data_IF_283839953023
#
_entry.id   IF_283839953023
#
_cell.length_a   1.000
_cell.length_b   1.000
_cell.length_c   1.000
_cell.angle_alpha   90.00
_cell.angle_beta   90.00
_cell.angle_gamma   90.00
#
_symmetry.space_group_name_H-M   'P 1'
#
loop_
_entity.id
_entity.type
_entity.pdbx_description
1 polymer ?
#
# COMPACT_ATOMS: atom_id res chain seq x y z
N UNK A 1 47.28 15.23 -16.64
CA UNK A 1 47.09 16.58 -16.18
C UNK A 1 47.06 16.48 -14.83
N UNK A 2 47.31 15.79 -13.51
CA UNK A 2 46.71 15.71 -12.35
C UNK A 2 46.46 16.54 -11.58
N UNK A 3 45.42 16.46 -11.32
CA UNK A 3 45.01 18.07 -10.04
C UNK A 3 44.84 17.15 -8.42
N UNK A 4 45.22 17.31 -7.73
CA UNK A 4 45.81 17.65 -6.29
C UNK A 4 45.40 18.30 -6.00
N UNK A 5 44.04 18.07 -5.58
CA UNK A 5 42.92 19.27 -4.48
C UNK A 5 43.19 18.98 -2.86
N UNK A 6 44.69 19.51 -2.03
CA UNK A 6 44.93 19.57 -1.07
C UNK A 6 43.52 20.51 0.03
N UNK A 7 43.15 19.83 0.89
CA UNK A 7 41.89 20.77 1.88
C UNK A 7 42.90 20.60 3.02
N UNK A 8 43.27 22.20 2.82
CA UNK A 8 43.57 22.92 4.25
C UNK A 8 42.44 22.95 5.59
N UNK A 9 43.37 22.40 6.63
CA UNK A 9 41.72 22.89 7.88
C UNK A 9 42.37 23.93 9.01
N UNK A 10 41.23 24.63 8.40
CA UNK A 10 41.43 26.40 9.29
C UNK A 10 41.18 25.54 10.93
N UNK A 11 42.60 25.55 11.72
CA UNK A 11 42.24 25.30 13.01
C UNK A 11 42.51 27.39 13.78
N UNK A 12 41.24 27.51 13.92
CA UNK A 12 41.26 29.18 14.32
C UNK A 12 40.84 28.86 16.39
N UNK A 13 42.06 29.00 16.56
CA UNK A 13 42.27 28.62 18.44
C UNK A 13 41.74 30.59 18.53
N UNK A 14 40.85 30.98 19.68
CA UNK A 14 40.40 31.99 20.52
C UNK A 14 40.28 31.94 22.03
N UNK A 15 41.24 31.44 22.67
CA UNK A 15 40.98 31.96 24.06
C UNK A 15 40.38 32.97 24.86
N UNK A 16 39.39 33.39 25.55
CA UNK A 16 38.91 34.57 26.08
C UNK A 16 38.20 33.66 27.01
N UNK A 17 39.24 34.17 28.48
CA UNK A 17 38.70 34.40 29.38
C UNK A 17 38.37 36.00 30.05
N UNK A 18 37.05 36.75 30.33
CA UNK A 18 37.08 36.58 32.01
C UNK A 18 35.56 37.21 32.27
N UNK A 19 34.89 37.12 33.07
CA UNK A 19 33.74 37.60 34.26
C UNK A 19 33.28 39.06 33.87
N UNK A 20 31.67 38.52 33.79
CA UNK A 20 31.08 39.00 33.71
C UNK A 20 29.75 38.11 34.51
N UNK A 21 28.95 38.28 36.04
CA UNK A 21 28.13 37.34 36.09
C UNK A 21 26.58 37.30 35.87
N UNK A 22 26.25 36.20 36.39
CA UNK A 22 24.26 36.16 35.51
C UNK A 22 23.71 36.54 36.40
N UNK A 23 22.94 38.05 36.28
CA UNK A 23 21.68 38.24 36.87
C UNK A 23 20.89 37.34 36.21
N UNK A 24 20.15 36.58 36.74
CA UNK A 24 19.60 35.06 36.07
C UNK A 24 17.82 35.96 36.11
N UNK A 25 17.56 36.65 35.26
CA UNK A 25 16.06 37.12 34.97
C UNK A 25 15.38 35.97 34.39
N UNK A 26 14.72 35.54 35.26
CA UNK A 26 13.83 34.01 34.92
C UNK A 26 12.77 34.74 34.18
N UNK A 27 13.33 35.14 32.73
CA UNK A 27 11.76 35.30 31.92
C UNK A 27 11.62 33.69 31.67
N UNK A 28 10.86 32.72 32.17
CA UNK A 28 9.71 31.78 31.79
C UNK A 28 8.53 32.04 30.73
N UNK A 29 9.74 31.86 29.53
CA UNK A 29 9.24 31.49 28.37
C UNK A 29 8.24 30.48 28.09
N UNK A 30 7.18 30.78 29.05
CA UNK A 30 5.81 29.58 28.87
C UNK A 30 6.10 29.66 27.04
N UNK A 31 6.88 28.70 26.42
CA UNK A 31 7.01 28.11 24.71
C UNK A 31 5.57 27.29 24.89
N UNK A 32 4.76 28.07 24.67
CA UNK A 32 3.07 27.56 23.89
C UNK A 32 3.55 26.62 23.06
N UNK A 33 3.71 25.26 23.03
CA UNK A 33 4.10 24.11 22.32
C UNK A 33 2.38 24.44 20.77
N UNK A 34 2.48 24.93 20.34
CA UNK A 34 1.12 24.71 19.32
C UNK A 34 0.61 23.67 19.74
N UNK A 35 -1.12 23.51 19.98
CA UNK A 35 -2.32 22.76 20.09
C UNK A 35 -2.19 21.60 19.00
N UNK A 36 -2.13 20.43 19.41
CA UNK A 36 -1.87 19.59 18.63
C UNK A 36 -3.36 19.50 17.92
N UNK A 37 -3.08 19.68 16.27
CA UNK A 37 -4.81 19.79 15.23
C UNK A 37 -5.31 18.11 15.34
N UNK A 38 -6.77 17.88 15.40
CA UNK A 38 -7.27 17.19 15.00
C UNK A 38 -8.55 17.34 14.39
N UNK A 39 -9.01 16.68 13.60
CA UNK A 39 -10.04 16.71 12.28
C UNK A 39 -9.48 16.75 10.96
N UNK A 40 -9.69 17.92 10.08
CA UNK A 40 -9.60 18.58 8.52
C UNK A 40 -8.72 19.44 9.09
N UNK A 41 -7.18 19.33 8.73
CA UNK A 41 -6.17 20.72 8.00
C UNK A 41 -6.09 20.91 6.53
N UNK A 42 -5.96 22.16 6.35
CA UNK A 42 -5.16 22.47 4.83
C UNK A 42 -3.95 21.84 4.89
N UNK A 43 -3.49 21.56 4.21
CA UNK A 43 -1.55 21.12 4.01
C UNK A 43 -1.01 20.70 2.67
N UNK A 44 0.48 21.17 2.47
CA UNK A 44 0.87 21.22 1.28
C UNK A 44 1.28 19.63 1.34
N UNK A 45 0.70 18.80 0.05
CA UNK A 45 1.40 17.58 0.09
C UNK A 45 0.66 16.79 -1.44
N UNK A 46 1.85 16.24 -1.77
CA UNK A 46 1.82 15.23 -2.87
C UNK A 46 0.11 14.77 -2.97
N UNK A 47 -0.47 14.90 -4.49
CA UNK A 47 -1.39 14.45 -4.31
C UNK A 47 -1.55 13.84 -6.11
N UNK A 48 -2.22 12.85 -6.71
CA UNK A 48 -3.14 12.86 -8.03
C UNK A 48 -3.98 13.55 -8.09
N UNK A 49 -3.60 14.32 -9.29
CA UNK A 49 -4.56 14.77 -10.17
C UNK A 49 -5.67 13.66 -10.85
N UNK A 50 -6.83 13.87 -10.00
CA UNK A 50 -7.88 12.54 -10.81
C UNK A 50 -8.03 12.50 -12.59
N UNK A 51 -7.98 13.77 -13.05
CA UNK A 51 -8.22 14.05 -14.19
C UNK A 51 -6.79 13.30 -15.29
N UNK A 52 -5.83 14.12 -14.79
CA UNK A 52 -4.50 13.86 -16.12
C UNK A 52 -3.90 12.90 -15.19
N UNK A 53 -4.26 11.98 -13.96
CA UNK A 53 -3.52 11.20 -13.28
C UNK A 53 -1.87 11.53 -12.61
N UNK A 54 -1.37 12.65 -12.99
CA UNK A 54 -0.22 13.15 -12.18
C UNK A 54 -0.15 13.70 -11.14
N UNK A 55 0.96 14.07 -10.62
CA UNK A 55 1.34 14.00 -9.38
C UNK A 55 2.08 15.23 -9.20
N UNK A 56 1.53 16.10 -8.43
CA UNK A 56 1.98 17.68 -7.86
C UNK A 56 1.85 17.86 -6.57
N UNK A 57 2.55 18.42 -6.42
CA UNK A 57 2.79 19.16 -4.56
C UNK A 57 1.56 19.96 -4.91
N UNK A 58 0.79 20.26 -3.71
CA UNK A 58 -0.57 21.40 -4.15
C UNK A 58 -1.09 21.35 -2.28
N UNK A 59 -2.23 22.19 -2.27
CA UNK A 59 -2.66 22.37 -1.60
C UNK A 59 -4.20 21.80 -1.26
N UNK A 60 -3.93 20.39 -0.27
CA UNK A 60 -5.28 19.38 -0.24
C UNK A 60 -5.91 19.33 1.12
N UNK A 61 -6.85 18.87 1.33
CA UNK A 61 -7.65 18.43 2.96
C UNK A 61 -6.64 17.26 3.28
N UNK A 62 -6.21 17.04 4.51
CA UNK A 62 -6.07 16.06 5.43
C UNK A 62 -6.55 15.85 6.35
N UNK A 63 -7.61 14.71 6.30
CA UNK A 63 -8.51 14.35 6.96
C UNK A 63 -8.57 13.30 8.16
N UNK A 64 -9.40 13.08 9.11
CA UNK A 64 -9.86 12.26 9.91
C UNK A 64 -8.57 12.18 10.62
N UNK A 65 -7.47 13.59 11.18
CA UNK A 65 -6.72 13.82 11.91
C UNK A 65 -7.71 13.31 13.49
N UNK A 66 -6.74 12.77 14.50
CA UNK A 66 -6.77 12.07 15.59
C UNK A 66 -5.68 13.49 16.41
N UNK A 67 -4.16 12.91 15.62
CA UNK A 67 -3.02 13.51 16.23
C UNK A 67 -2.12 13.55 14.80
N UNK A 68 -2.82 15.24 14.47
CA UNK A 68 -1.28 15.95 13.75
C UNK A 68 0.07 15.87 13.85
N UNK A 69 0.48 16.09 15.23
CA UNK A 69 1.91 15.99 16.11
C UNK A 69 2.46 14.52 15.53
N UNK A 70 1.55 13.73 15.80
CA UNK A 70 1.95 12.36 15.81
C UNK A 70 1.52 11.17 14.67
N UNK A 71 0.96 12.33 13.96
CA UNK A 71 0.69 11.80 12.15
C UNK A 71 -0.46 10.50 12.33
N UNK A 72 -1.19 10.90 13.48
CA UNK A 72 -2.00 9.65 14.23
C UNK A 72 -4.01 10.11 13.45
N UNK A 73 -4.40 8.96 13.04
CA UNK A 73 -5.90 9.27 12.21
C UNK A 73 -6.84 8.56 12.90
N UNK A 74 -7.76 8.00 12.09
CA UNK A 74 -8.86 7.52 12.66
C UNK A 74 -8.31 5.74 12.54
N UNK A 75 -7.83 5.34 11.27
CA UNK A 75 -7.37 4.49 10.57
C UNK A 75 -6.10 3.75 10.42
N UNK A 76 -5.39 4.68 10.55
CA UNK A 76 -3.70 4.74 10.28
C UNK A 76 -2.86 5.55 11.47
N UNK A 77 -2.52 4.68 12.07
CA UNK A 77 -1.04 5.11 12.90
C UNK A 77 0.51 5.42 12.71
N UNK A 78 1.31 6.13 12.41
CA UNK A 78 2.53 6.53 12.24
C UNK A 78 3.50 6.47 12.94
N UNK A 79 4.42 5.22 12.42
CA UNK A 79 5.48 5.14 13.98
C UNK A 79 6.50 5.49 13.00
N UNK A 80 7.49 6.16 14.13
CA UNK A 80 9.06 6.00 13.49
C UNK A 80 10.11 5.20 14.40
N UNK A 81 11.20 4.61 14.22
CA UNK A 81 12.35 3.69 14.86
C UNK A 81 11.58 2.31 15.04
N UNK A 82 10.66 2.13 14.14
CA UNK A 82 10.34 0.53 14.47
C UNK A 82 11.52 -0.34 14.10
N UNK A 83 11.63 -1.79 14.47
CA UNK A 83 12.43 -3.14 14.39
C UNK A 83 11.79 -3.69 13.83
N UNK A 84 12.32 -4.50 12.91
CA UNK A 84 11.70 -5.80 12.30
C UNK A 84 12.41 -7.07 12.61
N UNK A 85 12.38 -8.01 13.07
CA UNK A 85 12.80 -9.33 12.92
C UNK A 85 11.47 -10.34 12.24
N UNK A 86 12.29 -11.58 11.89
CA UNK A 86 11.44 -12.54 11.03
C UNK A 86 9.88 -12.91 11.44
N UNK A 87 10.24 -12.74 12.77
CA UNK A 87 8.81 -13.41 13.08
C UNK A 87 8.26 -12.37 14.66
N UNK A 88 8.37 -11.04 14.15
CA UNK A 88 8.07 -10.22 15.30
C UNK A 88 8.15 -8.65 15.04
N UNK A 89 7.72 -7.08 15.74
CA UNK A 89 8.26 -6.02 15.06
C UNK A 89 8.06 -5.24 16.48
N UNK A 90 8.99 -4.41 16.91
CA UNK A 90 8.74 -3.22 17.74
C UNK A 90 8.51 -2.17 16.81
N UNK A 91 7.27 -1.61 17.38
CA UNK A 91 6.30 -0.29 17.03
C UNK A 91 6.79 0.68 16.65
N UNK A 92 8.18 0.89 17.46
CA UNK A 92 8.66 2.27 17.82
C UNK A 92 7.86 3.59 18.36
N UNK A 93 8.25 4.83 18.19
CA UNK A 93 7.72 6.25 18.49
C UNK A 93 6.89 6.69 17.66
N UNK A 94 5.08 7.39 18.21
CA UNK A 94 4.66 7.85 17.39
C UNK A 94 5.87 8.87 16.33
N UNK A 95 5.00 9.24 15.03
CA UNK A 95 5.79 9.87 14.36
C UNK A 95 5.55 11.33 14.83
N UNK A 96 6.99 12.12 14.48
CA UNK A 96 7.18 13.39 14.90
C UNK A 96 6.87 14.44 14.01
N UNK A 97 5.49 14.75 13.73
CA UNK A 97 5.81 15.91 12.33
C UNK A 97 5.98 17.30 12.78
N UNK A 98 7.30 17.89 11.59
CA UNK A 98 7.52 19.03 11.56
C UNK A 98 7.04 20.14 10.88
N UNK A 99 6.07 20.69 11.29
CA UNK A 99 5.38 22.14 10.26
C UNK A 99 5.67 23.66 11.08
N UNK A 100 5.30 24.30 9.69
CA UNK A 100 5.27 25.73 10.07
C UNK A 100 3.30 25.33 9.36
N UNK A 101 2.94 26.94 9.89
CA UNK A 101 1.29 27.48 9.61
C UNK A 101 1.73 28.66 8.44
N UNK A 102 0.93 29.04 7.86
CA UNK A 102 0.51 29.85 6.73
C UNK A 102 -0.49 30.92 7.77
N UNK A 103 -0.31 32.08 7.13
CA UNK A 103 -1.46 33.15 7.80
C UNK A 103 -2.76 32.46 7.40
N UNK A 104 -3.57 32.04 6.35
CA UNK A 104 -4.59 31.36 6.36
C UNK A 104 -5.09 29.73 7.19
N UNK A 105 -3.81 29.36 7.50
CA UNK A 105 -3.89 27.80 8.51
C UNK A 105 -3.32 26.98 7.85
N UNK A 106 -3.10 27.09 6.55
CA UNK A 106 -2.13 26.09 5.52
C UNK A 106 -0.69 25.49 6.41
N UNK A 107 -0.81 24.10 6.66
CA UNK A 107 -0.05 23.60 7.22
C UNK A 107 1.37 23.57 5.74
N UNK A 108 2.72 23.80 5.78
CA UNK A 108 3.52 23.64 4.79
C UNK A 108 4.53 22.50 6.23
N UNK A 109 4.58 21.32 5.85
CA UNK A 109 6.22 20.51 6.36
C UNK A 109 6.87 21.04 6.25
N UNK A 110 7.75 21.53 7.10
CA UNK A 110 9.32 21.75 7.52
C UNK A 110 10.09 21.14 6.72
N UNK A 111 10.04 19.36 6.68
CA UNK A 111 11.11 18.91 6.31
C UNK A 111 10.66 17.78 4.97
N UNK A 112 10.87 17.13 4.23
CA UNK A 112 11.00 16.20 2.81
C UNK A 112 10.22 14.79 4.18
N UNK A 113 10.60 14.37 5.18
CA UNK A 113 10.36 13.28 5.56
C UNK A 113 8.59 13.94 6.19
N UNK A 114 8.19 14.85 6.87
CA UNK A 114 7.08 15.40 7.35
C UNK A 114 6.01 15.84 6.04
N UNK A 115 6.70 16.16 4.71
CA UNK A 115 6.20 16.10 3.28
C UNK A 115 5.56 14.91 3.16
N UNK A 116 6.88 13.85 2.82
CA UNK A 116 6.28 12.60 2.34
C UNK A 116 5.49 11.71 3.25
N UNK A 117 5.40 11.77 4.62
CA UNK A 117 4.80 10.89 5.77
C UNK A 117 2.63 11.76 5.79
N UNK A 118 2.86 13.14 5.57
CA UNK A 118 2.00 13.42 5.71
C UNK A 118 0.95 13.33 4.57
N UNK A 119 1.54 13.60 2.68
CA UNK A 119 1.05 12.96 1.45
C UNK A 119 0.66 11.25 1.64
N UNK A 120 1.36 10.37 2.18
CA UNK A 120 1.09 8.94 2.59
C UNK A 120 -0.10 9.00 3.24
N UNK A 121 -0.01 9.33 4.66
CA UNK A 121 -1.29 9.75 5.36
C UNK A 121 -2.66 10.01 4.21
N UNK A 122 -2.26 11.16 4.11
CA UNK A 122 -4.00 11.31 3.16
C UNK A 122 -4.04 10.47 1.71
N UNK A 123 -3.19 9.40 1.36
CA UNK A 123 -3.57 8.40 0.39
C UNK A 123 -4.27 7.33 1.05
N UNK A 124 -3.63 7.14 2.21
CA UNK A 124 -4.23 6.04 3.07
C UNK A 124 -5.36 6.31 3.80
N UNK A 125 -5.92 7.56 4.31
CA UNK A 125 -7.21 8.34 5.00
C UNK A 125 -8.34 7.78 3.73
N UNK A 126 -7.23 8.59 2.33
CA UNK A 126 -8.47 8.78 1.36
C UNK A 126 -9.07 7.24 1.43
N UNK A 127 -8.17 5.90 0.99
CA UNK A 127 -8.59 4.62 0.72
C UNK A 127 -9.43 3.97 1.81
N UNK A 128 -8.83 4.92 3.25
CA UNK A 128 -9.29 3.73 4.46
C UNK A 128 -11.10 4.49 4.31
N UNK A 129 -11.35 5.82 3.65
CA UNK A 129 -12.96 6.56 3.54
C UNK A 129 -13.41 6.08 2.16
N UNK A 130 -12.88 5.82 1.40
CA UNK A 130 -13.21 5.06 0.29
C UNK A 130 -13.82 3.60 0.98
N UNK A 131 -13.30 2.83 1.47
CA UNK A 131 -13.45 1.31 2.03
C UNK A 131 -14.46 1.82 2.80
N UNK A 132 -14.50 2.34 3.69
CA UNK A 132 -15.91 2.69 5.07
C UNK A 132 -17.32 3.14 4.34
N UNK A 133 -17.22 3.60 2.91
CA UNK A 133 -18.10 4.25 2.16
C UNK A 133 -18.79 2.66 1.82
N UNK A 134 -18.06 1.80 1.35
CA UNK A 134 -18.07 0.63 1.11
C UNK A 134 -18.38 -0.72 2.38
N UNK A 135 -18.64 -0.14 3.10
CA UNK A 135 -19.30 -0.98 4.59
C UNK A 135 -17.84 -1.80 5.37
N UNK A 136 -16.40 -1.57 4.58
CA UNK A 136 -15.87 -1.81 5.31
C UNK A 136 -14.91 -1.27 6.75
N UNK A 137 -15.21 -1.41 7.81
CA UNK A 137 -14.61 -0.85 8.72
C UNK A 137 -13.33 -1.96 9.34
N UNK A 138 -12.27 -1.38 9.54
CA UNK A 138 -11.05 -2.07 9.94
C UNK A 138 -11.25 -2.08 11.06
N UNK A 139 -10.98 -3.86 11.57
CA UNK A 139 -10.93 -3.95 12.85
C UNK A 139 -9.76 -3.61 13.77
N UNK A 140 -8.96 -2.92 13.43
CA UNK A 140 -8.01 -1.93 13.88
C UNK A 140 -7.74 -1.03 12.93
N UNK A 141 -6.82 -0.23 13.62
CA UNK A 141 -5.46 1.12 13.50
C UNK A 141 -4.48 0.06 12.31
N UNK A 142 -4.15 0.64 11.12
CA UNK A 142 -2.66 -0.14 10.46
C UNK A 142 -2.11 0.84 11.13
N UNK A 143 -0.43 0.32 11.50
CA UNK A 143 0.43 0.90 11.82
C UNK A 143 1.11 0.86 10.75
N UNK A 144 1.92 2.22 10.22
CA UNK A 144 2.70 2.73 9.03
C UNK A 144 4.08 2.78 9.76
N UNK A 145 4.91 1.68 9.41
CA UNK A 145 6.05 1.70 10.18
C UNK A 145 7.26 2.68 8.87
N UNK A 146 7.56 4.06 9.52
CA UNK A 146 8.11 5.25 8.69
C UNK A 146 9.80 4.77 8.80
N UNK A 147 10.69 3.85 7.82
CA UNK A 147 11.52 3.46 7.94
C UNK A 147 11.96 2.43 8.77
N UNK A 148 11.60 1.68 8.90
CA UNK A 148 11.78 0.33 9.72
C UNK A 148 13.31 0.04 9.79
N UNK A 149 14.19 -0.33 10.70
CA UNK A 149 15.50 -0.53 10.77
C UNK A 149 14.93 -2.08 10.53
N UNK A 150 15.91 -2.70 9.24
CA UNK A 150 15.61 -4.12 8.85
C UNK A 150 17.12 -4.95 8.81
N UNK A 151 17.76 -4.76 10.13
CA UNK A 151 19.19 -4.76 10.65
C UNK A 151 19.39 -6.72 10.74
N UNK A 152 18.50 -7.27 10.98
CA UNK A 152 18.10 -8.49 11.74
C UNK A 152 17.27 -8.89 10.32
N UNK A 153 16.95 -8.56 9.95
CA UNK A 153 16.25 -9.44 8.28
C UNK A 153 16.99 -9.60 7.57
N UNK A 154 17.40 -8.42 7.13
CA UNK A 154 18.97 -8.28 5.86
C UNK A 154 19.88 -9.12 5.98
N UNK A 155 19.77 -10.92 6.25
CA UNK A 155 21.40 -11.31 6.01
C UNK A 155 21.56 -11.44 4.30
N UNK A 156 22.76 -10.70 4.29
CA UNK A 156 23.10 -10.50 2.79
C UNK A 156 22.64 -9.21 1.87
N UNK A 157 22.60 -9.70 0.58
CA UNK A 157 22.32 -8.54 -0.53
C UNK A 157 20.95 -8.17 -1.01
N UNK A 158 19.76 -8.89 -0.12
CA UNK A 158 18.51 -8.93 -0.48
C UNK A 158 18.14 -7.24 0.17
N UNK A 159 18.73 -6.47 1.05
CA UNK A 159 18.88 -4.77 0.82
C UNK A 159 18.45 -4.31 -0.20
N UNK A 160 19.06 -4.40 -2.04
CA UNK A 160 18.41 -4.05 -2.66
C UNK A 160 17.01 -4.70 -2.62
N UNK A 161 16.80 -5.66 -3.08
CA UNK A 161 14.84 -6.19 -2.82
C UNK A 161 14.38 -5.51 -1.98
N UNK A 162 14.20 -4.97 -1.00
CA UNK A 162 13.67 -3.94 0.01
C UNK A 162 13.96 -2.36 0.05
N UNK A 163 14.56 -2.07 -1.51
CA UNK A 163 14.97 -0.78 -1.21
C UNK A 163 14.15 -0.18 -1.84
N UNK A 164 13.76 1.17 -2.28
CA UNK A 164 12.41 1.75 -2.99
C UNK A 164 11.53 0.78 -3.05
N UNK A 165 10.60 0.58 -2.01
CA UNK A 165 8.95 -0.57 -2.06
C UNK A 165 8.24 -0.09 -0.89
N UNK A 166 7.15 -0.19 -1.43
CA UNK A 166 6.14 -0.53 -0.06
C UNK A 166 5.91 -1.23 0.15
N UNK A 167 5.42 -2.22 1.42
CA UNK A 167 4.87 -3.17 1.79
C UNK A 167 4.42 -3.93 2.57
N UNK A 168 3.58 -4.52 2.52
CA UNK A 168 2.62 -5.25 3.97
C UNK A 168 3.44 -6.58 4.49
N UNK A 169 3.85 -5.84 5.44
CA UNK A 169 4.35 -6.88 6.39
C UNK A 169 3.23 -8.13 7.39
N UNK A 170 3.23 -9.09 6.99
CA UNK A 170 1.70 -9.59 7.09
C UNK A 170 2.18 -10.41 8.67
N UNK A 171 3.10 -10.20 9.63
CA UNK A 171 3.28 -10.55 11.29
C UNK A 171 3.17 -9.31 12.14
N UNK A 172 3.33 -8.25 11.35
CA UNK A 172 3.36 -7.49 12.12
C UNK A 172 1.86 -6.53 11.44
N UNK A 173 0.96 -6.96 11.00
CA UNK A 173 0.00 -6.60 9.81
C UNK A 173 0.55 -4.81 9.84
N UNK A 174 1.14 -4.60 9.27
CA UNK A 174 1.63 -3.20 9.00
C UNK A 174 1.93 -3.05 7.88
N UNK A 175 1.99 -1.34 7.71
CA UNK A 175 2.39 -1.04 6.16
C UNK A 175 4.04 -0.89 6.54
N UNK A 176 4.98 -1.13 5.35
CA UNK A 176 6.45 -0.80 5.87
C UNK A 176 6.69 0.34 4.94
N UNK A 177 7.38 1.44 5.10
CA UNK A 177 7.93 2.19 4.13
C UNK A 177 9.50 2.61 4.40
N UNK A 178 10.47 1.44 3.21
CA UNK A 178 11.29 1.68 3.24
C UNK A 178 12.17 3.07 2.40
N UNK A 179 13.07 2.95 2.83
CA UNK A 179 14.09 4.53 1.87
C UNK A 179 14.18 4.15 0.59
N UNK A 180 13.60 4.85 -0.67
CA UNK A 180 13.91 4.84 -1.67
C UNK A 180 15.49 5.77 -1.80
N UNK A 181 16.21 4.57 -2.53
CA UNK A 181 17.50 5.01 -2.83
C UNK A 181 17.64 5.61 -4.70
N UNK A 182 16.03 5.71 -5.21
CA UNK A 182 16.40 5.55 -6.65
C UNK A 182 15.71 7.01 -6.80
N UNK A 183 16.48 7.67 -7.08
CA UNK A 183 16.24 9.56 -6.61
C UNK A 183 15.64 10.61 -8.11
N UNK A 184 15.60 9.28 -9.36
CA UNK A 184 14.75 9.64 -10.93
C UNK A 184 13.50 9.01 -10.68
N UNK A 185 12.38 10.24 -10.13
CA UNK A 185 11.07 9.70 -10.10
C UNK A 185 10.32 10.14 -8.86
N UNK A 186 8.82 9.76 -9.29
CA UNK A 186 8.15 9.65 -8.15
C UNK A 186 8.60 8.68 -7.07
N UNK A 187 8.55 8.68 -5.77
CA UNK A 187 9.03 7.57 -4.72
C UNK A 187 7.55 6.93 -4.88
N UNK A 188 7.98 5.85 -4.54
CA UNK A 188 6.46 4.54 -4.53
C UNK A 188 5.92 4.87 -3.45
N UNK A 189 6.01 5.78 -2.37
CA UNK A 189 5.13 5.44 -1.02
C UNK A 189 4.16 6.75 -1.50
N UNK A 190 4.60 7.80 -2.40
CA UNK A 190 3.63 8.61 -2.90
C UNK A 190 2.28 8.37 -4.10
N UNK A 191 2.62 7.08 -4.69
CA UNK A 191 1.99 6.70 -5.95
C UNK A 191 0.26 6.33 -5.09
N UNK A 192 -0.92 7.00 -5.14
CA UNK A 192 -2.00 6.68 -4.31
C UNK A 192 -2.44 5.20 -4.58
N UNK A 193 -2.46 4.99 -5.92
CA UNK A 193 -2.28 3.60 -6.72
C UNK A 193 -1.51 1.77 -5.56
N UNK A 194 -0.28 2.54 -5.41
CA UNK A 194 0.49 1.55 -4.90
C UNK A 194 0.28 1.47 -3.42
N UNK A 195 -0.16 2.95 -2.97
CA UNK A 195 -0.50 3.32 -1.39
C UNK A 195 -2.07 2.01 -1.13
N UNK A 196 -2.89 2.66 -2.18
CA UNK A 196 -3.98 1.56 -2.02
C UNK A 196 -3.62 -0.38 -2.42
N UNK A 197 -2.86 -0.58 -3.18
CA UNK A 197 -2.54 -2.29 -3.13
C UNK A 197 -2.17 -2.56 -1.93
N UNK A 198 -0.92 -1.69 -1.11
CA UNK A 198 -0.78 -2.27 0.19
C UNK A 198 -1.82 -2.13 0.91
N UNK A 199 -2.64 -1.10 1.42
CA UNK A 199 -3.50 -0.97 2.26
C UNK A 199 -4.61 -2.44 1.78
N UNK A 200 -4.87 -2.71 0.88
CA UNK A 200 -5.36 -3.69 -0.02
C UNK A 200 -5.18 -5.23 0.87
N UNK A 201 -3.87 -5.10 0.69
CA UNK A 201 -3.57 -6.69 1.29
C UNK A 201 -3.50 -6.24 3.03
N UNK A 202 -3.88 -5.47 3.40
CA UNK A 202 -4.21 -5.14 5.06
C UNK A 202 -5.83 -5.23 5.02
N UNK A 203 -6.67 -5.22 4.12
CA UNK A 203 -7.98 -5.24 4.00
C UNK A 203 -8.14 -7.15 3.42
N UNK A 204 -7.38 -7.76 3.01
CA UNK A 204 -7.89 -8.62 2.43
C UNK A 204 -7.59 -9.65 3.92
N UNK A 205 -6.27 -9.22 4.69
CA UNK A 205 -5.96 -9.84 5.97
C UNK A 205 -6.93 -9.52 6.28
N UNK A 206 -7.40 -8.68 7.07
CA UNK A 206 -8.89 -8.40 8.38
C UNK A 206 -9.78 -9.00 7.80
N UNK A 207 -10.71 -9.02 6.60
CA UNK A 207 -11.75 -9.61 6.14
C UNK A 207 -11.66 -11.30 6.17
N UNK A 208 -10.59 -11.67 5.70
CA UNK A 208 -10.52 -13.23 5.46
C UNK A 208 -9.86 -13.91 7.12
N UNK A 209 -8.91 -13.47 7.70
CA UNK A 209 -8.59 -14.11 8.90
C UNK A 209 -8.95 -13.55 10.11
N UNK A 210 -9.20 -12.33 9.97
CA UNK A 210 -10.19 -11.11 11.15
C UNK A 210 -8.81 -11.02 12.00
N UNK A 211 -8.52 -10.87 13.13
CA UNK A 211 -7.96 -10.66 14.20
C UNK A 211 -6.58 -11.41 14.08
N UNK A 212 -6.49 -12.27 13.26
CA UNK A 212 -5.50 -13.72 13.46
C UNK A 212 -3.28 -12.42 12.58
N UNK A 213 -3.00 -12.76 14.35
CA UNK A 213 -1.89 -11.89 13.93
C UNK A 213 -0.87 -12.22 12.61
N UNK A 214 -1.20 -13.52 12.54
CA UNK A 214 -0.28 -13.94 10.82
C UNK A 214 -1.37 -14.93 9.93
N UNK A 215 -0.71 -15.37 8.93
CA UNK A 215 -1.73 -16.15 7.71
C UNK A 215 -1.73 -17.35 8.30
N UNK A 216 -2.82 -18.42 8.11
CA UNK A 216 -2.61 -20.05 8.55
C UNK A 216 -1.47 -20.90 7.57
N UNK A 217 -0.94 -21.81 8.14
CA UNK A 217 0.37 -22.19 7.70
C UNK A 217 1.47 -21.87 7.23
N UNK A 218 1.62 -20.40 7.82
CA UNK A 218 3.18 -19.69 7.77
C UNK A 218 4.29 -20.94 8.09
N UNK A 219 5.17 -20.98 7.51
CA UNK A 219 6.41 -21.45 7.89
C UNK A 219 5.93 -23.35 7.80
N UNK A 220 4.81 -23.89 6.93
CA UNK A 220 4.66 -25.14 7.08
C UNK A 220 4.04 -25.61 5.36
N UNK A 221 5.31 -26.37 4.98
CA UNK A 221 5.87 -26.46 3.95
C UNK A 221 4.95 -27.65 2.67
N UNK A 222 4.16 -28.36 4.13
CA UNK A 222 2.63 -28.71 3.30
C UNK A 222 1.34 -27.97 2.84
N UNK A 223 1.52 -26.34 2.93
CA UNK A 223 1.01 -25.79 2.18
C UNK A 223 1.69 -24.97 1.49
N UNK A 224 2.60 -25.57 0.78
CA UNK A 224 3.57 -24.45 -0.19
C UNK A 224 2.47 -24.19 -1.72
N UNK A 225 1.98 -25.08 -1.84
CA UNK A 225 1.07 -25.15 -3.31
C UNK A 225 -0.43 -23.69 -2.68
N UNK A 226 -0.92 -23.87 -1.92
CA UNK A 226 -1.80 -23.27 -1.21
C UNK A 226 -1.12 -21.81 -0.86
N UNK A 227 -0.56 -21.68 -0.29
CA UNK A 227 0.13 -20.39 -0.48
C UNK A 227 0.73 -19.72 -1.33
N UNK A 228 1.27 -20.62 -1.98
CA UNK A 228 1.30 -19.54 -3.56
C UNK A 228 0.06 -19.21 -4.57
N UNK A 229 -1.47 -19.96 -3.94
CA UNK A 229 -2.40 -19.38 -4.64
C UNK A 229 -3.12 -18.68 -4.21
N UNK A 230 -2.62 -18.41 -2.69
CA UNK A 230 -2.71 -17.26 -1.59
C UNK A 230 -2.09 -15.87 -1.77
N UNK A 231 -1.14 -16.11 -2.10
CA UNK A 231 0.19 -14.89 -2.28
C UNK A 231 -0.60 -14.47 -3.89
N UNK A 232 -0.58 -15.21 -4.58
CA UNK A 232 -0.76 -15.10 -6.09
C UNK A 232 -2.60 -13.80 -6.13
N UNK A 233 -3.26 -14.43 -5.11
CA UNK A 233 -4.32 -13.74 -4.81
C UNK A 233 -4.70 -12.71 -4.24
N UNK A 234 -4.01 -12.52 -3.06
CA UNK A 234 -3.14 -11.35 -2.54
C UNK A 234 -2.84 -10.18 -2.77
N UNK A 235 -1.91 -10.19 -4.13
CA UNK A 235 -1.25 -9.56 -4.96
C UNK A 235 -2.07 -8.82 -5.99
N UNK A 236 -2.97 -9.94 -6.87
CA UNK A 236 -4.25 -9.62 -7.78
C UNK A 236 -5.62 -9.14 -7.28
N UNK A 237 -5.92 -9.43 -6.12
CA UNK A 237 -7.12 -8.05 -5.12
C UNK A 237 -6.26 -6.79 -4.64
N UNK A 238 -4.71 -7.25 -4.14
CA UNK A 238 -4.40 -5.25 -4.19
C UNK A 238 -4.22 -5.00 -5.28
N UNK A 239 -3.82 -5.21 -6.43
CA UNK A 239 -4.17 -4.58 -7.80
C UNK A 239 -5.56 -3.94 -8.02
N UNK A 240 -6.75 -4.99 -7.94
CA UNK A 240 -7.84 -4.24 -7.69
C UNK A 240 -7.98 -2.95 -6.49
N UNK A 241 -7.52 -2.74 -5.71
CA UNK A 241 -7.82 -1.49 -5.05
C UNK A 241 -6.80 -0.37 -5.21
N UNK A 242 -5.87 -0.57 -6.03
CA UNK A 242 -5.36 0.15 -6.75
C UNK A 242 -6.16 0.79 -7.92
N UNK A 243 -6.08 0.06 -8.59
CA UNK A 243 -7.44 0.41 -9.96
C UNK A 243 -8.67 0.93 -9.15
N UNK A 244 -9.30 0.60 -8.17
CA UNK A 244 -10.03 1.06 -7.73
C UNK A 244 -10.33 2.44 -7.35
N UNK A 245 -9.21 2.64 -6.66
CA UNK A 245 -8.82 4.08 -6.03
C UNK A 245 -8.36 5.39 -7.21
N UNK A 246 -7.78 4.51 -7.98
CA UNK A 246 -6.90 5.59 -8.72
C UNK A 246 -7.50 5.75 -10.32
N UNK A 247 -8.66 4.64 -10.66
CA UNK A 247 -9.32 4.82 -12.03
C UNK A 247 -8.55 4.41 -12.99
N UNK A 248 -7.11 3.96 -12.32
CA UNK A 248 -6.33 3.59 -13.86
C UNK A 248 -5.63 2.53 -13.53
N UNK A 249 -5.68 1.50 -14.87
CA UNK A 249 -5.62 0.37 -14.86
C UNK A 249 -3.73 0.28 -14.99
N UNK A 250 -3.03 1.08 -15.06
CA UNK A 250 -1.75 0.98 -15.56
C UNK A 250 -1.06 2.14 -13.81
N UNK A 251 -1.66 1.77 -12.64
CA UNK A 251 -1.08 3.27 -11.94
C UNK A 251 0.29 2.87 -11.37
N UNK A 252 0.83 1.99 -11.61
CA UNK A 252 2.06 1.51 -11.14
C UNK A 252 3.33 2.63 -12.27
N UNK A 253 2.73 2.76 -13.31
CA UNK A 253 3.77 3.15 -14.43
C UNK A 253 4.20 4.70 -13.71
N UNK A 254 3.54 5.66 -12.79
CA UNK A 254 4.02 6.66 -12.24
C UNK A 254 5.17 6.98 -11.52
N UNK A 255 5.42 5.55 -11.28
CA UNK A 255 6.62 5.48 -10.00
C UNK A 255 7.95 3.96 -10.51
N UNK A 256 7.10 2.86 -11.65
CA UNK A 256 8.01 1.99 -11.97
C UNK A 256 7.41 1.68 -13.26
N UNK A 257 8.41 1.37 -14.56
CA UNK A 257 7.82 0.57 -15.63
C UNK A 257 7.53 -0.68 -15.14
N UNK A 258 6.53 -1.40 -14.82
CA UNK A 258 6.30 -2.73 -14.37
C UNK A 258 4.80 -3.40 -15.11
N UNK A 259 5.48 -4.66 -15.60
CA UNK A 259 4.06 -5.58 -16.53
C UNK A 259 3.17 -5.77 -15.31
N UNK A 260 2.65 -5.12 -15.27
CA UNK A 260 1.24 -4.83 -14.18
C UNK A 260 0.00 -3.98 -15.06
N UNK A 261 0.00 -3.05 -16.11
CA UNK A 261 -1.15 -2.82 -16.50
C UNK A 261 -2.33 -3.94 -16.88
N UNK A 262 -3.41 -3.18 -16.29
CA UNK A 262 -4.43 -4.10 -16.07
C UNK A 262 -5.68 -4.37 -17.60
N UNK A 263 -5.30 -3.41 -18.32
CA UNK A 263 -5.61 -3.42 -19.53
C UNK A 263 -5.20 -4.25 -20.77
N UNK A 264 -3.58 -4.48 -20.81
CA UNK A 264 -3.22 -5.56 -21.65
C UNK A 264 -3.89 -7.05 -21.55
N UNK A 265 -4.57 -7.79 -22.28
CA UNK A 265 -5.06 -8.77 -21.79
C UNK A 265 -4.27 -9.36 -22.04
N UNK A 266 -3.95 -10.74 -20.87
CA UNK A 266 -3.38 -11.68 -20.83
C UNK A 266 -3.76 -12.53 -20.53
N UNK A 267 -3.42 -14.35 -20.96
CA UNK A 267 -4.31 -15.34 -20.44
C UNK A 267 -2.74 -16.09 -19.29
N UNK A 268 -3.51 -16.37 -18.63
CA UNK A 268 -3.00 -17.66 -17.40
C UNK A 268 -2.64 -18.44 -17.95
N UNK A 269 -1.41 -19.31 -18.24
CA UNK A 269 -1.07 -20.34 -19.14
C UNK A 269 -0.76 -21.70 -18.50
N UNK A 270 -0.50 -22.93 -18.72
CA UNK A 270 -0.59 -24.30 -18.54
C UNK A 270 1.05 -24.09 -17.91
N UNK A 271 2.01 -22.71 -18.37
CA UNK A 271 3.27 -22.87 -17.68
C UNK A 271 3.60 -21.46 -16.48
N UNK A 272 2.27 -20.61 -16.42
CA UNK A 272 2.17 -20.39 -15.04
C UNK A 272 1.22 -21.27 -14.17
N UNK A 273 0.68 -22.33 -14.54
CA UNK A 273 -0.18 -23.34 -13.27
C UNK A 273 1.15 -24.37 -13.14
N UNK A 274 2.04 -24.84 -14.12
CA UNK A 274 3.10 -25.32 -13.08
C UNK A 274 4.01 -24.76 -12.24
N UNK A 275 4.73 -23.63 -12.92
CA UNK A 275 5.31 -22.47 -11.96
C UNK A 275 4.56 -22.63 -10.74
N UNK A 276 3.12 -22.26 -10.47
CA UNK A 276 2.59 -22.06 -9.28
C UNK A 276 2.51 -23.73 -8.40
N UNK A 277 2.26 -24.84 -8.82
CA UNK A 277 2.14 -26.36 -8.89
C UNK A 277 3.47 -26.38 -7.84
N UNK A 278 5.01 -26.30 -8.76
CA UNK A 278 6.11 -26.72 -8.63
C UNK A 278 6.72 -25.83 -7.58
N UNK A 279 6.48 -24.63 -7.57
CA UNK A 279 7.14 -23.33 -6.70
C UNK A 279 8.09 -22.84 -7.09
N UNK A 280 8.68 -23.47 -9.02
CA UNK A 280 9.81 -23.14 -9.49
C UNK A 280 9.56 -22.19 -10.66
N UNK A 281 10.37 -20.71 -10.60
CA UNK A 281 10.08 -19.69 -10.95
C UNK A 281 8.75 -18.77 -11.20
N UNK A 282 7.82 -19.17 -9.65
CA UNK A 282 6.62 -18.56 -9.45
C UNK A 282 7.00 -17.31 -8.85
N UNK A 283 6.29 -16.44 -9.25
CA UNK A 283 6.03 -14.90 -8.91
C UNK A 283 4.91 -14.66 -8.05
N UNK A 284 4.64 -13.84 -7.26
CA UNK A 284 2.57 -13.42 -6.56
C UNK A 284 2.44 -12.74 -7.91
N UNK A 285 3.54 -11.60 -8.03
CA UNK A 285 3.31 -10.57 -8.70
C UNK A 285 2.45 -11.21 -9.99
N UNK A 286 3.19 -11.41 -10.66
CA UNK A 286 2.68 -12.38 -11.93
C UNK A 286 1.61 -13.07 -11.86
N UNK A 287 1.54 -13.63 -11.24
CA UNK A 287 0.77 -14.88 -10.97
C UNK A 287 -1.01 -13.68 -10.66
N UNK A 288 -0.79 -13.08 -9.46
CA UNK A 288 -1.63 -12.32 -9.13
C UNK A 288 -1.97 -10.84 -10.46
N UNK A 289 -1.79 -10.37 -11.08
CA UNK A 289 -1.73 -9.50 -11.99
C UNK A 289 -2.72 -10.20 -13.14
N UNK A 290 -2.14 -11.14 -13.30
CA UNK A 290 -3.62 -11.83 -14.55
C UNK A 290 -4.45 -12.39 -14.10
N UNK A 291 -5.01 -12.60 -12.52
CA UNK A 291 -5.88 -12.44 -12.06
C UNK A 291 -6.63 -11.21 -12.15
N UNK A 292 -6.00 -9.81 -11.35
CA UNK A 292 -6.27 -8.52 -11.63
C UNK A 292 -6.86 -8.05 -13.19
N UNK A 293 -6.19 -8.88 -14.23
CA UNK A 293 -6.14 -8.57 -15.80
C UNK A 293 -7.91 -8.77 -16.00
N UNK A 294 -8.45 -10.10 -15.89
CA UNK A 294 -9.28 -11.02 -16.24
C UNK A 294 -10.36 -10.33 -15.19
N UNK A 295 -10.06 -9.77 -14.12
CA UNK A 295 -10.50 -9.19 -13.42
C UNK A 295 -11.39 -7.69 -13.93
N UNK A 296 -10.32 -7.18 -14.17
CA UNK A 296 -10.63 -5.79 -15.14
C UNK A 296 -11.51 -6.29 -16.18
N UNK A 297 -11.39 -6.68 -17.01
CA UNK A 297 -11.72 -7.07 -18.52
C UNK A 297 -13.59 -7.11 -18.43
N UNK A 298 -13.78 -7.85 -17.17
CA UNK A 298 -15.32 -7.57 -16.67
C UNK A 298 -16.10 -6.60 -16.61
N UNK A 299 -15.41 -5.37 -16.34
CA UNK A 299 -15.69 -4.27 -16.05
C UNK A 299 -16.34 -3.40 -17.12
N UNK A 300 -17.71 -2.38 -17.40
CA UNK A 300 -17.39 -1.65 -18.50
C UNK A 300 -16.60 -0.31 -18.45
N UNK A 301 -15.51 -0.14 -19.83
CA UNK A 301 -14.45 0.73 -20.02
C UNK A 301 -15.47 1.79 -20.57
N UNK A 302 -15.12 3.40 -20.14
CA UNK A 302 -15.32 4.39 -21.36
C UNK A 302 -14.03 4.22 -22.45
N UNK A 303 -14.64 5.18 -23.50
CA UNK A 303 -13.26 5.06 -24.95
C UNK A 303 -12.28 5.62 -24.25
N UNK A 304 -11.46 5.95 -23.57
CA UNK A 304 -10.44 5.70 -22.78
C UNK A 304 -9.68 4.58 -22.24
N UNK A 305 -10.78 3.49 -22.00
CA UNK A 305 -10.35 2.32 -21.44
C UNK A 305 -10.66 2.45 -19.69
N UNK A 306 -10.90 3.21 -19.28
CA UNK A 306 -10.75 3.11 -17.92
C UNK A 306 -12.69 2.71 -17.21
N UNK A 307 -12.50 2.30 -15.86
CA UNK A 307 -13.93 2.00 -15.37
C UNK A 307 -14.29 2.92 -15.02
N UNK A 308 -15.75 3.29 -15.15
CA UNK A 308 -16.58 4.74 -15.09
C UNK A 308 -16.54 4.74 -13.03
N UNK A 309 -16.67 6.10 -12.23
CA UNK A 309 -16.70 5.76 -10.52
C UNK A 309 -18.12 4.98 -10.84
N UNK A 310 -19.06 4.55 -11.00
CA UNK A 310 -20.01 3.70 -10.58
C UNK A 310 -20.04 1.95 -10.98
N UNK A 311 -18.87 1.65 -11.52
CA UNK A 311 -18.31 0.43 -12.18
C UNK A 311 -17.01 0.34 -11.03
N UNK A 312 -16.14 1.51 -10.46
CA UNK A 312 -15.58 1.14 -9.84
C UNK A 312 -15.77 0.96 -8.14
N UNK A 313 -17.30 1.62 -8.12
CA UNK A 313 -17.88 1.25 -6.63
C UNK A 313 -18.47 -0.16 -6.95
N UNK A 314 -19.29 -0.23 -7.29
CA UNK A 314 -19.15 -2.02 -7.64
C UNK A 314 -18.61 -2.95 -8.14
N UNK A 315 -17.50 -2.82 -8.12
CA UNK A 315 -15.89 -4.16 -8.20
C UNK A 315 -16.09 -3.82 -6.60
N UNK A 316 -15.38 -3.14 -6.40
CA UNK A 316 -15.04 -2.47 -4.50
C UNK A 316 -16.51 -3.03 -3.92
N UNK A 317 -17.51 -2.78 -4.17
CA UNK A 317 -18.81 -4.08 -3.19
C UNK A 317 -18.51 -5.16 -3.39
N UNK A 318 -18.13 -5.89 -4.77
CA UNK A 318 -18.45 -7.17 -4.94
C UNK A 318 -16.90 -7.65 -4.56
N UNK A 319 -15.90 -7.09 -4.36
CA UNK A 319 -14.46 -7.37 -4.12
C UNK A 319 -14.73 -7.33 -2.56
N UNK A 320 -14.92 -6.49 -1.82
CA UNK A 320 -15.11 -7.03 -0.23
C UNK A 320 -16.18 -8.08 0.25
N UNK A 321 -17.28 -7.95 -0.49
CA UNK A 321 -18.43 -9.40 -0.38
C UNK A 321 -17.80 -10.52 -0.43
N UNK A 322 -16.67 -10.58 -1.88
CA UNK A 322 -16.07 -11.83 -1.77
C UNK A 322 -15.07 -12.05 -1.10
N UNK A 323 -14.54 -11.35 0.04
CA UNK A 323 -13.14 -11.20 0.92
C UNK A 323 -14.06 -11.74 1.89
N UNK A 324 -14.90 -11.24 1.95
CA UNK A 324 -15.77 -11.73 3.68
C UNK A 324 -16.37 -13.25 3.31
N UNK A 325 -16.61 -13.93 2.21
CA UNK A 325 -17.25 -15.13 2.17
C UNK A 325 -16.34 -16.18 1.81
N UNK A 326 -15.08 -15.50 1.14
CA UNK A 326 -13.73 -16.42 0.91
C UNK A 326 -13.32 -17.19 2.13
N UNK A 327 -13.37 -18.44 2.01
CA UNK A 327 -12.92 -19.73 2.71
C UNK A 327 -11.47 -19.90 2.79
N UNK A 328 -10.73 -20.12 3.60
CA UNK A 328 -9.05 -20.40 3.24
C UNK A 328 -9.02 -21.45 4.25
N UNK A 329 -9.09 -22.75 3.33
CA UNK A 329 -8.51 -24.07 3.41
C UNK A 329 -7.89 -24.66 2.50
N UNK A 330 -6.85 -25.59 3.44
CA UNK A 330 -5.38 -25.82 2.63
C UNK A 330 -5.95 -26.91 1.55
N UNK A 331 -6.60 -27.66 1.46
CA UNK A 331 -6.80 -28.69 0.36
C UNK A 331 -7.53 -28.26 -0.50
N UNK A 332 -8.06 -26.99 -0.05
CA UNK A 332 -9.39 -26.70 -1.66
C UNK A 332 -8.88 -25.36 -1.99
N UNK A 333 -8.20 -24.19 -1.26
CA UNK A 333 -8.27 -23.20 -1.59
C UNK A 333 -7.38 -23.18 -2.84
N UNK A 334 -7.38 -22.67 -3.97
CA UNK A 334 -6.32 -21.99 -4.87
C UNK A 334 -7.03 -20.87 -5.42
N UNK A 335 -5.98 -20.44 -6.89
CA UNK A 335 -6.14 -18.99 -7.36
C UNK A 335 -7.53 -19.03 -7.93
N UNK A 336 -8.43 -20.04 -7.72
CA UNK A 336 -9.72 -19.93 -8.82
C UNK A 336 -10.95 -19.41 -7.27
N UNK A 337 -10.25 -19.80 -6.19
CA UNK A 337 -11.33 -19.44 -5.25
C UNK A 337 -12.02 -18.31 -4.86
N UNK A 338 -11.12 -16.90 -5.56
CA UNK A 338 -11.82 -15.74 -5.67
C UNK A 338 -12.40 -15.36 -6.56
N UNK A 339 -12.43 -15.83 -7.99
CA UNK A 339 -12.95 -15.41 -9.20
C UNK A 339 -14.50 -16.40 -9.07
N UNK A 340 -14.36 -17.88 -8.70
CA UNK A 340 -15.57 -18.41 -7.90
C UNK A 340 -16.55 -17.84 -7.36
N UNK A 341 -16.00 -17.23 -5.95
CA UNK A 341 -17.01 -16.39 -5.07
C UNK A 341 -17.13 -15.21 -5.31
N UNK A 342 -16.22 -14.56 -6.45
CA UNK A 342 -16.55 -12.83 -6.99
C UNK A 342 -17.95 -13.31 -8.05
N UNK A 343 -17.96 -14.39 -8.70
CA UNK A 343 -19.23 -14.72 -9.66
C UNK A 343 -20.60 -14.89 -9.14
N UNK A 344 -20.35 -15.22 -7.39
CA UNK A 344 -21.55 -15.13 -6.92
C UNK A 344 -22.73 -14.19 -6.58
N UNK A 345 -21.65 -12.92 -6.50
CA UNK A 345 -21.91 -11.38 -5.76
C UNK A 345 -22.52 -10.66 -6.70
N UNK A 346 -21.81 -10.92 -8.50
CA UNK A 346 -22.31 -10.62 -9.90
C UNK A 346 -24.19 -10.53 -10.24
N UNK A 347 -24.46 -10.04 -10.89
CA UNK A 347 -25.92 -10.29 -11.56
C UNK A 347 -26.07 -11.57 -12.41
N UNK A 348 -27.06 -11.68 -13.00
CA UNK A 348 -27.35 -13.11 -13.71
C UNK A 348 -26.50 -12.75 -15.02
N UNK A 349 -26.87 -11.48 -15.87
CA UNK A 349 -26.10 -11.12 -16.84
C UNK A 349 -24.60 -10.86 -16.56
N UNK A 350 -24.07 -10.19 -15.69
CA UNK A 350 -22.82 -9.71 -15.33
C UNK A 350 -21.91 -11.62 -15.20
N UNK A 351 -22.92 -12.20 -14.13
CA UNK A 351 -22.42 -14.02 -14.36
C UNK A 351 -21.78 -14.47 -15.31
N UNK A 352 -22.68 -14.49 -16.55
CA UNK A 352 -22.40 -14.93 -17.77
C UNK A 352 -21.40 -14.41 -18.30
N UNK A 353 -21.14 -12.74 -18.20
CA UNK A 353 -20.19 -12.39 -19.27
C UNK A 353 -18.55 -12.77 -18.52
N UNK A 354 -18.87 -12.29 -17.25
CA UNK A 354 -17.65 -12.93 -16.17
C UNK A 354 -16.97 -14.37 -16.41
N UNK A 355 -18.19 -15.32 -16.85
CA UNK A 355 -18.13 -17.03 -17.08
C UNK A 355 -17.29 -17.25 -18.04
N UNK A 356 -17.71 -16.43 -19.14
CA UNK A 356 -17.24 -16.31 -20.57
C UNK A 356 -15.58 -15.73 -20.06
N UNK A 357 -15.31 -14.65 -19.80
CA UNK A 357 -13.69 -13.86 -19.60
C UNK A 357 -13.13 -15.09 -18.83
N UNK A 358 -13.50 -15.44 -17.60
CA UNK A 358 -12.46 -16.41 -16.85
C UNK A 358 -12.06 -17.46 -17.53
N UNK A 359 -12.99 -18.43 -18.17
CA UNK A 359 -12.93 -19.57 -18.68
C UNK A 359 -11.64 -19.55 -20.01
N UNK A 360 -12.11 -17.84 -20.48
CA UNK A 360 -10.83 -17.98 -21.44
C UNK A 360 -9.43 -17.80 -20.66
N UNK A 361 -9.38 -16.68 -19.59
CA UNK A 361 -8.30 -16.12 -19.13
C UNK A 361 -7.68 -17.13 -18.17
N UNK A 362 -8.50 -18.13 -17.76
CA UNK A 362 -7.91 -18.79 -16.87
C UNK A 362 -7.80 -20.07 -17.38
N UNK A 363 -8.14 -20.19 -18.41
CA UNK A 363 -8.07 -21.91 -18.81
C UNK A 363 -7.63 -22.72 -17.83
N UNK A 364 -6.04 -22.81 -17.74
CA UNK A 364 -5.74 -24.34 -17.08
C UNK A 364 -6.24 -24.21 -15.23
N UNK A 365 -7.15 -23.53 -15.17
CA UNK A 365 -7.79 -23.19 -13.76
C UNK A 365 -9.33 -23.79 -14.14
N UNK A 366 -9.63 -24.32 -15.36
CA UNK A 366 -11.41 -24.03 -15.60
C UNK A 366 -12.13 -25.10 -14.59
N UNK A 367 -11.04 -26.17 -14.38
CA UNK A 367 -12.01 -27.56 -13.61
C UNK A 367 -11.92 -27.22 -12.25
N UNK A 368 -11.23 -25.85 -11.88
CA UNK A 368 -11.45 -25.20 -10.85
C UNK A 368 -12.39 -24.34 -10.71
N UNK A 369 -12.91 -23.54 -11.76
CA UNK A 369 -13.62 -22.50 -11.88
C UNK A 369 -14.75 -22.98 -11.91
N UNK A 370 -15.66 -23.82 -10.78
CA UNK A 370 -16.72 -24.66 -10.44
C UNK A 370 -18.25 -23.27 -10.38
N UNK A 371 -17.74 -21.91 -10.38
CA UNK A 371 -18.94 -21.17 -10.57
C UNK A 371 -19.33 -20.85 -11.60
N UNK A 372 -19.01 -21.14 -12.81
CA UNK A 372 -18.81 -21.45 -14.09
C UNK A 372 -19.35 -22.65 -14.97
N UNK A 373 -19.56 -23.07 -14.27
CA UNK A 373 -20.09 -24.33 -14.89
C UNK A 373 -21.55 -24.55 -15.22
N UNK A 374 -21.86 -24.02 -16.50
CA UNK A 374 -23.25 -24.27 -17.24
C UNK A 374 -23.58 -25.29 -16.88
N UNK A 375 -24.87 -25.40 -15.96
CA UNK A 375 -25.55 -26.40 -15.54
C UNK A 375 -26.44 -27.46 -17.08
N UNK A 376 -25.76 -28.51 -17.00
CA UNK A 376 -26.20 -28.99 -19.11
C UNK A 376 -27.57 -29.17 -19.31
#
# INVERSE_FOLDING_TARGET
MKNTNRVETFRARRRWRSLLGPVLLGLGMQGCAPEDASGTVMAYVFARDETTGRYALGRHPVENLESLRGLRGRDVDFRMGSELTPSSYERGSPFALEYTREADGTLVPADMHSLYALSLYRSMDRTATLLRAHGHVPRRRLDVLYYPRLDNILIGDGRAELTDNAAYFSVGPSFLIVPSFLLDGLPMMLNEGVVAHEFGHAVIHQEMFGDLESIPGEGDASWDITRRDLSAMHEGVADLFGLIVTGDPDYVLATVDADRDMAEPRDYTSRQRQEALLGEGFEPHAHGSLLARAVHELWPKDDQGRISPEGRSRLLTATLATLRELKFEKDTFTLASFPNTLVTHLSAGEREAACAVLLKRMEPLASTLTACEVTP
#
